data_IF_013452853894
#
_entry.id   IF_013452853894
#
_cell.length_a   1.000
_cell.length_b   1.000
_cell.length_c   1.000
_cell.angle_alpha   90.00
_cell.angle_beta   90.00
_cell.angle_gamma   90.00
#
_symmetry.space_group_name_H-M   'P 1'
#
loop_
_entity.id
_entity.type
_entity.pdbx_description
1 polymer ?
#
# COMPACT_ATOMS: atom_id res chain seq x y z
N UNK A 1 15.68 -49.36 41.94
CA UNK A 1 15.51 -47.74 41.56
C UNK A 1 15.39 -47.37 40.17
N UNK A 2 13.83 -46.87 40.01
CA UNK A 2 13.59 -46.64 38.58
C UNK A 2 14.10 -45.00 38.95
N UNK A 3 14.40 -44.87 37.76
CA UNK A 3 15.13 -43.04 37.44
C UNK A 3 13.53 -42.76 36.65
N UNK A 4 12.92 -41.96 37.50
CA UNK A 4 11.93 -41.06 36.06
C UNK A 4 12.60 -39.68 35.63
N UNK A 5 12.77 -39.44 34.34
CA UNK A 5 13.19 -39.18 34.08
C UNK A 5 12.24 -37.73 33.18
N UNK A 6 11.80 -36.49 33.63
CA UNK A 6 11.01 -35.67 33.80
C UNK A 6 11.20 -34.71 32.19
N UNK A 7 10.90 -35.28 31.18
CA UNK A 7 10.85 -34.50 30.08
C UNK A 7 10.03 -33.21 29.85
N UNK A 8 10.58 -31.89 30.11
CA UNK A 8 10.35 -30.91 30.09
C UNK A 8 10.00 -30.30 28.27
N UNK A 9 8.59 -30.34 28.28
CA UNK A 9 8.37 -30.46 26.50
C UNK A 9 8.50 -28.78 27.04
N UNK A 10 9.31 -27.59 26.18
CA UNK A 10 9.66 -26.15 26.06
C UNK A 10 8.29 -25.60 24.78
N UNK A 11 7.13 -25.57 24.98
CA UNK A 11 6.30 -25.20 24.55
C UNK A 11 6.89 -23.06 24.06
N UNK A 12 7.15 -23.11 23.27
CA UNK A 12 7.02 -21.41 22.37
C UNK A 12 5.80 -21.22 21.99
N UNK A 13 5.67 -20.19 22.60
CA UNK A 13 3.96 -19.60 22.32
C UNK A 13 4.82 -18.65 21.17
N UNK A 14 4.61 -18.78 19.76
CA UNK A 14 5.14 -17.66 18.80
C UNK A 14 3.61 -16.78 19.04
N UNK A 15 3.74 -15.68 18.98
CA UNK A 15 3.07 -14.84 18.85
C UNK A 15 2.71 -14.23 17.54
N UNK A 16 1.79 -14.76 16.81
CA UNK A 16 1.83 -14.30 15.34
C UNK A 16 1.18 -12.78 15.70
N UNK A 17 2.12 -11.67 15.36
CA UNK A 17 0.98 -10.24 15.61
C UNK A 17 0.93 -10.42 13.73
N UNK A 18 -0.33 -9.89 13.58
CA UNK A 18 -0.98 -9.89 12.09
C UNK A 18 0.03 -8.52 11.70
N UNK A 19 0.45 -8.51 10.18
CA UNK A 19 1.25 -7.45 9.90
C UNK A 19 -0.32 -6.37 9.54
N UNK A 20 0.06 -5.47 10.72
CA UNK A 20 -1.03 -3.77 10.11
C UNK A 20 -0.63 -2.86 8.59
N UNK A 21 0.05 -3.16 8.38
CA UNK A 21 0.92 -2.34 7.11
C UNK A 21 -0.99 -2.24 6.22
N UNK A 22 -1.96 -3.24 6.17
CA UNK A 22 -2.99 -3.73 5.56
C UNK A 22 -4.42 -3.12 6.49
N UNK A 23 -4.03 -2.60 7.52
CA UNK A 23 -4.91 -2.45 8.31
C UNK A 23 -6.39 -1.36 8.33
N UNK A 24 -5.83 -0.24 7.34
CA UNK A 24 -6.75 0.75 6.89
C UNK A 24 -7.17 0.75 5.43
N UNK A 25 -8.39 0.57 5.16
CA UNK A 25 -8.31 0.67 3.27
C UNK A 25 -9.01 1.60 3.02
N UNK A 26 -8.75 2.47 2.12
CA UNK A 26 -9.74 3.45 1.21
C UNK A 26 -9.82 3.38 -0.05
N UNK A 27 -11.14 3.39 -0.36
CA UNK A 27 -11.58 2.24 -1.70
C UNK A 27 -13.07 3.61 -1.99
N UNK A 28 -13.19 3.02 -3.34
CA UNK A 28 -14.79 3.44 -3.83
C UNK A 28 -14.98 5.03 -3.66
N UNK A 29 -16.16 4.99 -3.25
CA UNK A 29 -16.71 6.41 -3.12
C UNK A 29 -16.38 7.41 -1.95
N UNK A 30 -15.32 7.65 -1.35
CA UNK A 30 -15.18 8.05 0.16
C UNK A 30 -15.06 7.09 0.73
N UNK A 31 -15.08 6.13 0.93
CA UNK A 31 -15.31 4.98 1.78
C UNK A 31 -14.13 4.33 2.25
N UNK A 32 -14.03 3.94 3.47
CA UNK A 32 -13.04 3.07 3.96
C UNK A 32 -13.29 2.78 5.27
N UNK A 33 -12.05 1.43 5.80
CA UNK A 33 -12.31 0.14 6.82
C UNK A 33 -11.10 0.67 7.57
N UNK A 34 -11.56 0.59 8.89
CA UNK A 34 -10.21 0.57 10.09
C UNK A 34 -10.35 -0.90 10.61
N UNK A 35 -9.56 -1.69 10.45
CA UNK A 35 -9.47 -3.32 11.32
C UNK A 35 -8.51 -3.65 12.45
N UNK A 36 -8.16 -2.23 12.85
CA UNK A 36 -6.78 -1.66 14.02
C UNK A 36 -7.64 -2.62 15.21
N UNK A 37 -8.71 -2.53 15.60
CA UNK A 37 -9.63 -3.15 17.04
C UNK A 37 -9.98 -4.41 16.66
N UNK A 38 -10.05 -5.08 15.67
CA UNK A 38 -9.98 -6.72 15.32
C UNK A 38 -11.57 -6.63 15.04
N UNK A 39 -12.41 -5.43 14.69
CA UNK A 39 -13.85 -5.36 13.83
C UNK A 39 -13.77 -4.31 13.27
N UNK A 40 -14.10 -4.32 11.64
CA UNK A 40 -13.68 -3.09 10.87
C UNK A 40 -14.70 -2.16 11.25
N UNK A 41 -14.41 -0.93 11.59
CA UNK A 41 -15.10 0.41 12.36
C UNK A 41 -14.72 0.98 10.39
N UNK A 42 -16.33 1.35 10.25
CA UNK A 42 -16.50 2.46 8.76
C UNK A 42 -15.82 3.79 9.11
N UNK A 43 -14.85 4.46 7.87
CA UNK A 43 -14.29 5.64 7.40
C UNK A 43 -14.94 5.98 6.46
N UNK A 44 -15.46 7.57 6.94
CA UNK A 44 -16.31 8.12 6.03
C UNK A 44 -15.45 9.64 5.44
N UNK A 45 -14.16 10.01 5.68
CA UNK A 45 -13.38 10.74 5.78
C UNK A 45 -12.12 10.62 4.39
N UNK A 46 -12.13 9.74 3.74
CA UNK A 46 -11.67 9.72 2.62
C UNK A 46 -11.49 10.70 1.52
N UNK A 47 -10.69 10.97 0.68
CA UNK A 47 -10.84 12.02 -0.63
C UNK A 47 -10.80 11.09 -1.84
N UNK A 48 -10.56 10.06 -1.71
CA UNK A 48 -10.61 8.83 -3.12
C UNK A 48 -12.00 9.10 -3.72
N UNK A 49 -11.92 9.39 -4.46
CA UNK A 49 -13.62 9.02 -5.32
C UNK A 49 -12.81 8.13 -6.86
N UNK A 50 -12.97 6.45 -6.66
CA UNK A 50 -12.52 5.83 -8.07
C UNK A 50 -13.83 4.43 -7.97
N UNK A 51 -13.80 4.06 -9.48
CA UNK A 51 -14.80 3.10 -9.64
C UNK A 51 -14.15 1.60 -9.48
N UNK A 52 -12.73 1.59 -9.80
CA UNK A 52 -12.09 0.22 -9.65
C UNK A 52 -10.82 0.20 -9.08
N UNK A 53 -9.53 0.33 -9.33
CA UNK A 53 -8.63 -0.24 -8.72
C UNK A 53 -8.22 0.95 -7.61
N UNK A 54 -7.66 1.02 -6.32
CA UNK A 54 -7.13 1.52 -5.44
C UNK A 54 -5.74 1.06 -4.90
N UNK A 55 -5.33 1.49 -3.97
CA UNK A 55 -4.23 1.05 -2.86
C UNK A 55 -3.99 1.86 -1.86
N UNK A 56 -3.98 1.43 -0.63
CA UNK A 56 -4.01 1.62 0.86
C UNK A 56 -2.91 1.15 1.41
N UNK A 57 -1.84 1.79 1.99
CA UNK A 57 -1.26 1.07 2.94
C UNK A 57 -1.00 2.07 4.47
N UNK A 58 -0.48 1.44 5.57
CA UNK A 58 -0.62 1.56 6.77
C UNK A 58 1.14 1.59 7.40
N UNK A 59 1.56 1.89 8.49
CA UNK A 59 2.60 1.52 9.40
C UNK A 59 2.32 -0.04 10.07
N UNK A 60 3.53 -0.17 10.29
CA UNK A 60 3.85 -1.45 11.47
C UNK A 60 3.42 -1.48 12.61
N UNK A 61 2.46 0.08 12.73
CA UNK A 61 1.39 -0.30 14.39
C UNK A 61 -0.01 0.05 13.74
N UNK A 62 -0.05 0.17 12.39
CA UNK A 62 -1.93 0.44 11.29
C UNK A 62 -1.93 1.49 11.50
N UNK A 63 -1.25 2.49 11.48
CA UNK A 63 -1.73 4.07 11.50
C UNK A 63 -1.67 4.07 9.65
N UNK A 64 -2.53 5.05 8.94
CA UNK A 64 -2.32 5.02 7.70
C UNK A 64 -1.02 6.37 7.24
N UNK A 65 -0.61 5.73 6.28
CA UNK A 65 0.47 6.34 5.48
C UNK A 65 0.11 7.31 4.52
N UNK A 66 -0.11 6.49 3.66
CA UNK A 66 -1.08 7.08 2.22
C UNK A 66 -1.85 6.06 1.65
N UNK A 67 -2.55 6.97 0.64
CA UNK A 67 -3.58 5.75 -0.44
C UNK A 67 -3.35 6.60 -2.01
N UNK A 68 -4.89 5.88 -2.93
CA UNK A 68 -3.71 6.34 -3.98
C UNK A 68 -5.12 5.68 -5.13
N UNK A 69 -5.82 6.39 -5.85
CA UNK A 69 -6.20 5.93 -7.27
C UNK A 69 -5.58 5.58 -8.02
N UNK A 70 -4.25 5.59 -8.14
CA UNK A 70 -3.36 5.25 -9.45
C UNK A 70 -2.89 6.68 -10.39
N UNK A 71 -3.97 7.77 -9.87
CA UNK A 71 -3.47 9.32 -10.49
C UNK A 71 -3.16 10.42 -9.61
N UNK A 72 -3.71 10.40 -8.19
CA UNK A 72 -3.71 10.94 -7.18
C UNK A 72 -3.18 10.16 -5.87
N UNK A 73 -2.33 10.64 -4.88
CA UNK A 73 -1.82 9.97 -4.03
C UNK A 73 -2.23 11.35 -2.97
N UNK A 74 -3.07 10.58 -1.74
CA UNK A 74 -3.48 11.43 -0.26
C UNK A 74 -2.89 10.63 0.49
N UNK A 75 -2.04 11.45 1.36
CA UNK A 75 -1.37 11.54 2.69
C UNK A 75 -2.54 11.09 4.00
N UNK A 76 -1.99 10.89 4.89
CA UNK A 76 -2.49 10.54 5.96
C UNK A 76 -3.87 11.68 6.59
N UNK A 77 -3.51 12.66 5.96
CA UNK A 77 -4.63 14.22 6.69
C UNK A 77 -5.70 14.22 5.67
N UNK A 78 -5.57 13.15 4.42
CA UNK A 78 -6.03 13.31 3.43
C UNK A 78 -6.47 14.51 2.27
N UNK A 79 -4.99 14.88 2.11
CA UNK A 79 -4.65 16.08 1.37
C UNK A 79 -3.86 15.30 0.05
N UNK A 80 -4.26 15.94 -1.17
CA UNK A 80 -2.99 15.51 -2.13
C UNK A 80 -1.73 16.09 -1.67
N UNK A 81 -0.84 15.02 -1.92
CA UNK A 81 0.74 14.47 -1.36
C UNK A 81 1.44 15.64 -2.80
N UNK A 82 2.07 16.69 -2.10
CA UNK A 82 3.61 17.35 -3.16
C UNK A 82 3.78 16.25 -4.13
N UNK A 83 3.59 16.78 -5.37
CA UNK A 83 3.93 16.42 -6.44
C UNK A 83 3.02 14.81 -6.85
N UNK A 84 1.59 14.61 -5.79
CA UNK A 84 1.03 13.69 -6.06
C UNK A 84 0.08 13.58 -6.69
N UNK A 85 0.01 14.46 -7.58
CA UNK A 85 -1.29 14.36 -8.86
C UNK A 85 -0.76 14.10 -10.28
N UNK A 86 -1.51 13.35 -11.26
CA UNK A 86 -1.04 13.01 -12.51
C UNK A 86 -0.14 11.78 -12.64
N UNK A 87 -0.47 10.84 -11.76
CA UNK A 87 0.43 9.30 -12.01
C UNK A 87 -0.21 8.99 -12.93
N UNK A 88 0.40 7.62 -13.84
CA UNK A 88 -0.22 7.43 -15.18
C UNK A 88 -1.40 6.35 -15.02
N UNK A 89 -1.81 5.62 -13.98
CA UNK A 89 -3.24 5.01 -13.70
C UNK A 89 -4.62 5.52 -14.48
N UNK A 90 -5.34 4.77 -14.52
CA UNK A 90 -6.61 4.75 -15.15
C UNK A 90 -8.01 4.86 -14.11
N UNK A 91 -8.62 5.94 -14.30
CA UNK A 91 -10.17 4.70 -13.28
C UNK A 91 -10.42 3.39 -13.36
N UNK A 92 -10.24 3.70 -14.72
CA UNK A 92 -11.06 2.39 -15.22
C UNK A 92 -9.98 1.11 -15.21
N UNK A 93 -9.00 1.59 -14.73
CA UNK A 93 -8.07 0.08 -14.82
C UNK A 93 -8.67 -0.58 -13.53
N UNK A 94 -8.11 -2.31 -13.75
CA UNK A 94 -8.75 -3.14 -12.59
C UNK A 94 -8.08 -3.03 -11.24
N UNK A 95 -6.82 -2.45 -11.57
CA UNK A 95 -5.60 -2.75 -10.67
C UNK A 95 -4.93 -1.73 -11.22
N UNK A 96 -5.56 -0.20 -10.74
CA UNK A 96 -4.66 1.28 -11.38
C UNK A 96 -3.47 1.49 -10.53
N UNK A 97 -3.15 1.00 -9.15
CA UNK A 97 -2.08 1.28 -8.73
C UNK A 97 -2.14 -0.40 -7.83
N UNK A 98 -0.34 -0.47 -7.03
CA UNK A 98 -0.13 -1.01 -5.60
C UNK A 98 0.94 -0.46 -5.39
N UNK A 99 1.17 -0.47 -3.79
CA UNK A 99 1.90 0.29 -3.18
C UNK A 99 2.94 -1.18 -2.76
N UNK A 100 4.24 -0.44 -3.25
CA UNK A 100 5.12 -1.75 -2.77
C UNK A 100 6.52 -0.52 -1.73
N UNK A 101 6.55 -1.59 -0.80
CA UNK A 101 7.75 -0.82 0.51
C UNK A 101 9.38 -0.82 -0.72
N UNK A 102 10.04 0.34 -0.35
CA UNK A 102 11.02 0.22 -0.65
C UNK A 102 11.94 -0.90 -0.12
N UNK A 103 12.76 -1.81 -0.69
CA UNK A 103 13.94 -3.30 0.29
C UNK A 103 14.47 -2.49 1.22
N UNK A 104 15.15 -1.49 1.03
CA UNK A 104 16.40 -0.97 1.49
C UNK A 104 16.16 0.85 1.75
N UNK A 105 14.74 1.32 1.79
CA UNK A 105 14.52 2.79 2.45
C UNK A 105 13.54 2.87 3.44
N UNK A 106 13.38 2.13 4.54
CA UNK A 106 12.36 2.47 5.10
C UNK A 106 11.16 3.76 5.06
N UNK A 107 11.89 4.29 4.84
CA UNK A 107 10.96 5.79 4.59
C UNK A 107 10.23 6.24 2.62
N UNK A 108 10.70 5.08 2.07
CA UNK A 108 10.86 5.06 0.49
C UNK A 108 9.41 3.97 -0.01
N UNK A 109 8.67 3.98 -0.69
CA UNK A 109 7.08 3.20 -1.07
C UNK A 109 7.58 3.51 -2.91
N UNK A 110 7.31 2.38 -3.54
CA UNK A 110 6.95 2.35 -4.68
C UNK A 110 5.59 2.48 -5.32
N UNK A 111 4.89 3.05 -5.80
CA UNK A 111 3.54 2.99 -6.55
C UNK A 111 3.37 2.22 -7.81
N UNK A 112 3.42 1.10 -8.35
CA UNK A 112 3.32 1.25 -9.49
C UNK A 112 1.89 1.31 -9.54
N UNK A 113 1.97 1.66 -11.58
CA UNK A 113 0.42 2.13 -12.25
C UNK A 113 0.58 1.37 -12.89
N UNK A 114 -1.19 0.95 -13.68
CA UNK A 114 -1.49 0.48 -14.54
C UNK A 114 -2.29 1.45 -15.16
N UNK A 115 -1.87 1.79 -16.81
CA UNK A 115 -3.09 1.96 -17.82
C UNK A 115 -4.15 1.52 -18.01
N UNK A 116 -5.47 1.64 -18.81
CA UNK A 116 -6.12 0.93 -19.22
C UNK A 116 -5.91 0.04 -20.73
N UNK A 117 -6.37 -1.41 -20.54
CA UNK A 117 -5.41 -1.88 -21.17
C UNK A 117 -5.45 -1.13 -22.87
N UNK A 118 -4.46 -1.58 -23.37
CA UNK A 118 -4.23 -0.90 -24.48
C UNK A 118 -3.98 0.03 -24.89
N UNK A 119 -3.74 1.29 -23.87
CA UNK A 119 -3.31 2.72 -23.76
C UNK A 119 -1.75 2.87 -24.10
N UNK A 120 -1.62 4.51 -23.76
CA UNK A 120 0.18 4.18 -24.20
C UNK A 120 1.12 4.01 -22.96
N UNK A 121 0.35 4.95 -22.09
CA UNK A 121 1.44 4.79 -20.92
C UNK A 121 1.33 3.33 -19.80
N UNK A 122 0.64 2.38 -20.38
CA UNK A 122 1.17 1.49 -19.92
C UNK A 122 1.73 0.71 -19.05
N UNK A 123 2.37 0.53 -17.98
CA UNK A 123 3.03 0.31 -16.73
C UNK A 123 3.74 0.87 -16.46
N UNK A 124 3.77 1.89 -15.43
CA UNK A 124 5.01 2.88 -14.71
C UNK A 124 4.91 2.90 -13.25
N UNK A 125 6.24 3.45 -12.87
CA UNK A 125 6.16 3.91 -11.20
C UNK A 125 6.92 4.96 -11.04
N UNK A 126 6.20 5.28 -9.17
CA UNK A 126 6.79 6.52 -9.18
C UNK A 126 6.96 6.15 -7.34
N UNK A 127 7.94 6.86 -6.67
CA UNK A 127 8.52 7.06 -5.72
C UNK A 127 7.98 7.84 -4.64
N UNK A 128 7.44 7.14 -3.31
CA UNK A 128 7.04 8.18 -2.48
C UNK A 128 8.18 8.56 -1.75
N UNK A 129 8.28 8.94 -0.99
CA UNK A 129 9.04 9.37 0.50
C UNK A 129 8.38 10.26 2.09
N UNK A 130 8.43 9.24 2.64
CA UNK A 130 7.09 9.66 3.50
C UNK A 130 7.52 10.37 4.92
N UNK A 131 9.38 10.35 4.81
CA UNK A 131 10.08 11.50 5.70
C UNK A 131 10.24 12.91 5.47
N UNK A 132 9.45 13.72 4.13
CA UNK A 132 9.05 14.87 3.80
C UNK A 132 7.51 15.14 4.56
N UNK A 133 7.66 16.47 3.85
CA UNK A 133 6.40 17.28 4.41
C UNK A 133 5.89 17.32 5.68
N UNK A 134 7.31 17.41 6.25
CA UNK A 134 6.89 16.98 8.11
C UNK A 134 6.29 15.74 8.16
N UNK A 135 6.56 14.41 7.60
CA UNK A 135 5.74 13.50 7.38
C UNK A 135 4.84 13.23 6.76
N UNK A 136 4.23 13.69 6.11
CA UNK A 136 3.21 13.68 5.27
C UNK A 136 3.62 13.14 3.76
N UNK A 137 4.74 12.87 3.67
CA UNK A 137 5.64 12.47 2.32
C UNK A 137 5.08 13.16 1.36
N UNK A 138 5.91 13.39 0.16
CA UNK A 138 6.21 13.44 -1.58
C UNK A 138 6.72 12.57 -2.41
N UNK A 139 6.28 12.90 -3.47
CA UNK A 139 6.56 11.91 -4.84
C UNK A 139 7.73 12.64 -4.82
N UNK A 140 8.93 11.98 -5.38
CA UNK A 140 10.73 11.97 -5.72
C UNK A 140 10.54 11.60 -6.74
N UNK A 141 9.92 11.03 -7.22
CA UNK A 141 10.15 10.22 -8.47
C UNK A 141 8.67 9.86 -9.60
N UNK A 142 8.37 10.17 -10.64
CA UNK A 142 7.02 10.11 -11.09
C UNK A 142 6.92 9.62 -12.42
N UNK A 143 5.97 8.48 -12.78
CA UNK A 143 6.05 8.09 -13.97
C UNK A 143 7.25 7.91 -14.74
N UNK A 144 7.89 6.92 -14.17
CA UNK A 144 9.08 6.21 -14.51
C UNK A 144 8.22 4.88 -15.23
N UNK A 145 8.17 4.91 -16.82
CA UNK A 145 7.64 3.97 -17.33
C UNK A 145 8.85 2.81 -17.33
N UNK A 146 7.99 1.23 -17.52
CA UNK A 146 8.50 0.07 -17.46
C UNK A 146 8.09 -0.41 -18.81
N UNK A 147 6.86 -0.59 -18.87
CA UNK A 147 6.53 -1.45 -19.82
C UNK A 147 5.02 -0.59 -20.68
N UNK A 148 5.27 -1.11 -22.18
CA UNK A 148 3.74 -0.42 -22.97
C UNK A 148 3.87 -1.49 -24.29
N UNK A 149 2.17 -1.78 -24.98
CA UNK A 149 0.95 -1.77 -23.86
C UNK A 149 1.19 -2.94 -23.16
N UNK A 150 0.19 -2.43 -21.64
CA UNK A 150 0.22 -3.40 -20.90
C UNK A 150 -1.19 -4.05 -20.60
N UNK A 151 -1.67 -4.73 -19.54
CA UNK A 151 -2.83 -5.36 -19.31
C UNK A 151 -2.83 -4.44 -18.08
N UNK A 152 -4.50 -4.57 -17.43
CA UNK A 152 -4.52 -3.55 -16.04
C UNK A 152 -4.50 -4.40 -14.59
N UNK A 153 -3.68 -5.11 -14.79
CA UNK A 153 -3.69 -5.85 -13.84
C UNK A 153 -1.92 -6.04 -13.00
N UNK A 154 -1.48 -5.97 -11.96
CA UNK A 154 -0.41 -5.94 -10.93
C UNK A 154 -0.20 -6.72 -10.18
N UNK A 155 0.51 -7.53 -9.57
CA UNK A 155 0.58 -8.46 -8.15
C UNK A 155 2.05 -7.61 -7.85
N UNK A 156 2.35 -7.94 -6.84
CA UNK A 156 3.75 -7.63 -5.85
C UNK A 156 3.76 -9.26 -4.96
N UNK A 157 5.25 -9.34 -5.33
CA UNK A 157 5.40 -11.19 -3.38
C UNK A 157 6.58 -10.30 -3.38
N UNK A 158 6.89 -10.31 -2.10
CA UNK A 158 7.96 -10.64 -1.41
C UNK A 158 8.83 -11.33 -1.57
N UNK A 159 10.48 -11.24 -2.38
CA UNK A 159 11.11 -12.15 -2.64
C UNK A 159 11.80 -12.71 -1.32
N UNK A 160 12.15 -14.43 -1.62
CA UNK A 160 12.18 -14.85 -0.28
C UNK A 160 13.84 -14.73 0.33
N UNK A 161 14.39 -14.36 -0.39
CA UNK A 161 15.61 -13.43 0.10
C UNK A 161 16.31 -12.05 0.29
N UNK A 162 14.81 -11.29 0.55
CA UNK A 162 14.28 -9.79 1.43
C UNK A 162 14.24 -9.00 0.04
#
# INVERSE_FOLDING_TARGET
MKKIAFCFLLVSFNFLTAQKEAAIWYFGENAGLDFNTGAPITLLDGALNTREGCATISDVNGSLLFYTDGITVWNSNHQPMPNGTGLLGDPSSTQSAIIVPHPGIPTQFYIFTADKIKEVNGINYSVVDISLDGGLGDIIQKNIQLVTPSAEKLTAVKHANG
#
